data_IF_655163665318
#
_entry.id   IF_655163665318
#
_cell.length_a   1.000
_cell.length_b   1.000
_cell.length_c   1.000
_cell.angle_alpha   90.00
_cell.angle_beta   90.00
_cell.angle_gamma   90.00
#
_symmetry.space_group_name_H-M   'P 1'
#
loop_
_entity.id
_entity.type
_entity.pdbx_description
1 polymer ?
#
# COMPACT_ATOMS: atom_id res chain seq x y z
N UNK A 1 -15.90 1.97 21.04
CA UNK A 1 -15.89 2.12 19.25
C UNK A 1 -16.56 1.15 18.42
N UNK A 2 -17.35 2.25 17.29
CA UNK A 2 -18.39 0.92 16.87
C UNK A 2 -17.62 -0.19 16.21
N UNK A 3 -18.00 -1.23 16.80
CA UNK A 3 -18.14 -2.93 16.04
C UNK A 3 -18.21 -2.68 14.23
N UNK A 4 -19.36 -2.27 14.00
CA UNK A 4 -19.76 -2.56 12.74
C UNK A 4 -19.09 -1.45 11.93
N UNK A 5 -18.69 -0.35 12.43
CA UNK A 5 -17.55 0.25 11.25
C UNK A 5 -16.21 -0.71 11.23
N UNK A 6 -15.54 -0.60 12.55
CA UNK A 6 -14.70 -1.51 12.21
C UNK A 6 -14.69 -3.04 11.23
N UNK A 7 -15.35 -3.50 11.38
CA UNK A 7 -15.64 -4.78 10.03
C UNK A 7 -15.77 -4.29 8.95
N UNK A 8 -16.76 -3.44 8.86
CA UNK A 8 -16.65 -2.89 7.10
C UNK A 8 -14.97 -2.09 6.73
N UNK A 9 -14.41 -1.52 7.55
CA UNK A 9 -13.07 -0.87 7.16
C UNK A 9 -12.10 -2.46 6.80
N UNK A 10 -12.27 -3.50 7.81
CA UNK A 10 -11.82 -5.08 7.67
C UNK A 10 -12.20 -5.54 6.02
N UNK A 11 -13.38 -5.25 5.64
CA UNK A 11 -14.26 -5.79 4.64
C UNK A 11 -13.18 -5.34 3.56
N UNK A 12 -13.17 -4.01 3.49
CA UNK A 12 -12.49 -3.21 2.45
C UNK A 12 -11.41 -3.69 2.22
N UNK A 13 -10.08 -3.37 3.38
CA UNK A 13 -8.79 -3.85 3.09
C UNK A 13 -8.80 -5.48 2.80
N UNK A 14 -9.57 -6.40 3.22
CA UNK A 14 -9.54 -8.09 2.28
C UNK A 14 -9.47 -7.92 0.88
N UNK A 15 -10.73 -7.16 0.36
CA UNK A 15 -11.10 -6.83 -0.69
C UNK A 15 -10.01 -6.60 -1.57
N UNK A 16 -9.37 -5.26 -1.08
CA UNK A 16 -8.33 -4.84 -1.67
C UNK A 16 -7.57 -5.99 -1.75
N UNK A 17 -7.04 -6.83 -0.88
CA UNK A 17 -5.92 -7.97 -0.44
C UNK A 17 -5.89 -8.53 -1.77
N UNK A 18 -7.59 -9.10 -2.02
CA UNK A 18 -7.78 -9.93 -2.38
C UNK A 18 -7.89 -9.85 -4.12
N UNK A 19 -8.25 -8.54 -4.50
CA UNK A 19 -7.91 -7.83 -6.02
C UNK A 19 -6.54 -8.01 -6.41
N UNK A 20 -5.71 -7.34 -5.42
CA UNK A 20 -4.01 -7.43 -5.83
C UNK A 20 -3.35 -8.50 -5.96
N UNK A 21 -3.91 -9.86 -4.67
CA UNK A 21 -3.56 -11.06 -5.00
C UNK A 21 -3.82 -12.14 -5.85
N UNK A 22 -5.24 -11.39 -6.93
CA UNK A 22 -5.75 -11.92 -7.86
C UNK A 22 -5.21 -11.38 -9.11
N UNK A 23 -4.80 -10.46 -9.08
CA UNK A 23 -3.95 -9.51 -10.14
C UNK A 23 -5.15 -8.56 -10.80
N UNK A 24 -6.59 -8.60 -10.07
CA UNK A 24 -7.14 -7.31 -10.66
C UNK A 24 -7.31 -6.02 -10.55
N UNK A 25 -5.83 -5.63 -11.21
CA UNK A 25 -5.72 -4.35 -10.57
C UNK A 25 -6.18 -3.22 -11.29
N UNK A 26 -6.83 -3.25 -12.10
CA UNK A 26 -7.99 -2.06 -12.66
C UNK A 26 -9.24 -2.48 -12.29
N UNK A 27 -9.60 -3.23 -11.51
CA UNK A 27 -10.72 -3.47 -10.28
C UNK A 27 -10.24 -2.84 -8.98
N UNK A 28 -9.03 -2.73 -8.34
CA UNK A 28 -8.14 -2.14 -7.62
C UNK A 28 -8.38 -1.04 -7.73
N UNK A 29 -8.15 -0.17 -8.72
CA UNK A 29 -8.01 1.26 -9.33
C UNK A 29 -9.34 1.71 -8.92
N UNK A 30 -10.53 0.74 -8.92
CA UNK A 30 -11.99 1.53 -8.74
C UNK A 30 -12.11 2.03 -6.95
N UNK A 31 -11.35 1.20 -6.34
CA UNK A 31 -11.73 1.17 -4.85
C UNK A 31 -10.93 2.20 -4.68
N UNK A 32 -10.06 3.38 -5.21
CA UNK A 32 -9.20 4.88 -4.92
C UNK A 32 -10.11 5.56 -5.35
N UNK A 33 -10.07 7.39 -4.89
CA UNK A 33 -10.51 8.20 -4.94
C UNK A 33 -9.68 8.90 -6.47
N UNK A 34 -10.26 9.28 -7.24
CA UNK A 34 -9.75 10.65 -8.36
C UNK A 34 -8.73 11.43 -7.98
N UNK A 35 -8.57 12.19 -6.54
CA UNK A 35 -7.40 12.76 -6.35
C UNK A 35 -6.33 11.96 -5.24
N UNK A 36 -6.70 10.73 -5.77
CA UNK A 36 -5.80 10.11 -4.21
C UNK A 36 -4.37 9.68 -4.56
N UNK A 37 -3.57 10.02 -3.25
CA UNK A 37 -2.23 10.11 -2.89
C UNK A 37 -1.70 8.71 -2.39
N UNK A 38 -0.50 8.27 -3.13
CA UNK A 38 0.11 6.83 -2.99
C UNK A 38 1.53 6.93 -2.50
N UNK A 39 2.08 7.13 -1.31
CA UNK A 39 3.28 7.77 -0.67
C UNK A 39 3.85 6.61 -0.50
N UNK A 40 5.09 6.78 -0.42
CA UNK A 40 5.91 5.45 0.42
C UNK A 40 7.51 5.91 0.18
N UNK A 41 7.94 7.01 1.76
CA UNK A 41 9.25 7.18 1.67
C UNK A 41 10.25 6.39 2.12
N UNK A 42 11.27 6.86 1.80
CA UNK A 42 12.13 6.28 2.06
C UNK A 42 12.92 6.07 3.31
N UNK A 43 13.12 5.02 4.03
CA UNK A 43 13.70 4.70 5.63
C UNK A 43 14.56 5.34 5.67
N UNK A 44 15.05 5.96 6.55
CA UNK A 44 16.95 5.99 6.77
C UNK A 44 17.28 5.36 8.70
N UNK A 45 18.81 4.79 8.43
CA UNK A 45 18.73 4.06 9.95
C UNK A 45 19.57 5.25 10.34
N UNK A 46 18.90 5.91 11.45
CA UNK A 46 19.85 7.24 11.94
C UNK A 46 21.05 6.82 12.67
N UNK A 47 22.26 7.65 13.17
CA UNK A 47 23.40 6.97 13.97
C UNK A 47 22.97 7.27 15.59
N UNK A 48 21.55 8.40 15.62
CA UNK A 48 21.22 9.11 17.00
C UNK A 48 19.68 7.98 17.31
N UNK A 49 19.31 7.81 18.11
CA UNK A 49 18.02 8.02 18.58
C UNK A 49 17.00 8.60 18.12
N UNK A 50 16.23 8.37 17.12
CA UNK A 50 15.25 9.83 16.70
C UNK A 50 14.30 9.57 17.87
N UNK A 51 13.69 11.10 17.82
CA UNK A 51 12.44 11.42 18.92
C UNK A 51 11.07 10.73 18.36
N UNK A 52 11.26 10.80 17.39
CA UNK A 52 9.76 9.97 15.98
C UNK A 52 10.28 9.08 15.43
N UNK A 53 9.37 8.68 15.19
CA UNK A 53 9.39 7.35 14.09
C UNK A 53 9.26 8.01 12.11
N UNK A 54 9.04 9.14 12.18
CA UNK A 54 9.00 10.16 11.46
C UNK A 54 10.22 10.28 11.14
N UNK A 55 10.97 10.67 12.11
CA UNK A 55 12.33 11.63 11.87
C UNK A 55 13.20 10.50 10.96
N UNK A 56 12.61 9.09 10.70
CA UNK A 56 13.49 8.40 10.17
C UNK A 56 13.30 8.25 8.88
N UNK A 57 12.33 9.18 7.98
CA UNK A 57 11.66 8.97 7.14
C UNK A 57 11.86 9.85 5.70
N UNK A 58 11.82 9.98 4.60
CA UNK A 58 12.79 10.89 3.54
C UNK A 58 11.07 11.55 3.98
N UNK A 59 11.42 12.99 3.78
CA UNK A 59 10.30 14.19 3.88
C UNK A 59 9.63 14.05 2.16
N UNK A 60 8.29 15.01 1.47
CA UNK A 60 8.40 15.18 0.40
C UNK A 60 9.47 16.00 -0.32
N UNK A 61 9.94 15.72 -1.42
CA UNK A 61 10.90 16.44 -2.26
C UNK A 61 12.10 16.03 -2.28
N UNK A 62 13.04 14.91 -0.91
CA UNK A 62 13.43 13.68 -0.91
C UNK A 62 13.26 12.62 -2.13
N UNK A 63 14.09 11.78 -1.34
CA UNK A 63 13.57 10.62 -2.59
C UNK A 63 12.88 9.98 -1.63
N UNK A 64 12.41 9.19 -2.57
CA UNK A 64 10.98 8.35 -1.77
C UNK A 64 11.31 6.74 -3.38
N UNK A 65 10.51 6.09 -2.81
CA UNK A 65 10.28 4.86 -3.55
C UNK A 65 8.77 4.76 -4.66
N UNK A 66 7.75 5.26 -3.87
CA UNK A 66 6.12 6.13 -4.77
C UNK A 66 6.30 7.12 -4.28
N UNK A 67 5.74 8.16 -4.98
CA UNK A 67 4.99 9.38 -5.26
C UNK A 67 3.85 9.75 -6.26
N UNK A 68 2.87 8.78 -6.04
CA UNK A 68 1.88 8.35 -6.99
C UNK A 68 0.52 9.14 -6.87
N UNK A 69 -0.27 9.39 -8.01
CA UNK A 69 -1.37 10.10 -8.17
C UNK A 69 -2.37 9.04 -8.96
N UNK A 70 -3.53 9.07 -9.14
CA UNK A 70 -4.36 8.28 -10.00
C UNK A 70 -3.91 7.72 -11.31
N UNK A 71 -3.32 9.11 -11.98
CA UNK A 71 -2.57 8.91 -13.31
C UNK A 71 -1.36 8.51 -13.52
N UNK A 72 -0.71 8.31 -12.39
CA UNK A 72 0.90 7.39 -12.44
C UNK A 72 0.17 6.10 -12.04
N UNK A 73 -0.46 5.70 -11.16
CA UNK A 73 -0.95 4.59 -10.92
C UNK A 73 -1.75 3.57 -11.47
N UNK A 74 -2.42 4.26 -12.59
CA UNK A 74 -3.03 3.65 -13.81
C UNK A 74 -1.83 3.48 -15.25
N UNK A 75 -0.59 4.29 -14.90
CA UNK A 75 -0.19 3.79 -15.79
C UNK A 75 0.87 2.94 -15.51
N UNK A 76 1.12 2.89 -14.10
CA UNK A 76 2.00 1.49 -13.32
C UNK A 76 1.47 0.24 -13.68
N UNK A 77 -0.30 -0.15 -13.23
CA UNK A 77 -1.18 -0.56 -13.32
C UNK A 77 -1.38 -1.57 -14.92
N UNK A 78 -1.19 -0.37 -15.84
CA UNK A 78 -1.17 -1.00 -17.44
C UNK A 78 0.21 -1.42 -17.78
N UNK A 79 1.55 -0.78 -17.03
CA UNK A 79 2.30 -1.50 -17.57
C UNK A 79 2.94 -3.36 -17.16
N UNK A 80 2.02 -3.78 -15.91
CA UNK A 80 1.91 -4.83 -15.55
C UNK A 80 0.86 -5.47 -16.60
N UNK A 81 0.23 -5.44 -17.58
CA UNK A 81 -0.17 -5.77 -18.61
C UNK A 81 0.41 -6.03 -19.49
N UNK A 82 1.47 -5.16 -19.90
CA UNK A 82 1.79 -5.33 -21.37
C UNK A 82 3.28 -6.58 -21.26
N UNK A 83 2.77 -7.19 -22.71
CA UNK A 83 3.32 -8.06 -23.54
C UNK A 83 5.06 -8.47 -22.85
N UNK A 84 5.52 -7.10 -22.49
CA UNK A 84 7.28 -7.00 -22.58
C UNK A 84 7.71 -6.65 -21.03
N UNK A 85 6.18 -6.62 -20.13
CA UNK A 85 6.76 -6.19 -18.55
C UNK A 85 7.57 -7.44 -17.88
N UNK A 86 8.85 -7.00 -18.39
CA UNK A 86 9.79 -8.15 -18.00
C UNK A 86 9.84 -8.44 -16.42
N UNK A 87 9.70 -7.50 -15.14
CA UNK A 87 9.42 -7.34 -14.12
C UNK A 87 8.23 -8.09 -13.69
N UNK A 88 7.44 -8.70 -14.46
CA UNK A 88 6.00 -9.32 -14.17
C UNK A 88 5.69 -10.06 -15.14
N UNK A 89 7.09 -10.88 -16.07
CA UNK A 89 6.80 -11.82 -16.93
C UNK A 89 7.90 -12.93 -16.58
N UNK A 90 7.41 -14.27 -15.99
CA UNK A 90 6.23 -14.39 -15.59
C UNK A 90 5.96 -13.99 -14.72
N UNK A 91 4.02 -13.59 -14.13
CA UNK A 91 3.97 -12.66 -13.06
C UNK A 91 4.00 -13.18 -11.69
N UNK A 92 4.36 -12.52 -10.97
CA UNK A 92 4.46 -12.77 -9.25
C UNK A 92 3.41 -13.02 -8.45
N UNK A 93 3.28 -14.33 -8.01
CA UNK A 93 2.16 -14.54 -7.10
C UNK A 93 2.73 -13.40 -5.54
N UNK A 94 1.51 -12.88 -5.01
CA UNK A 94 1.47 -12.37 -4.05
C UNK A 94 0.38 -12.85 -2.99
N UNK A 95 0.81 -12.53 -1.99
CA UNK A 95 -0.64 -12.72 -0.50
C UNK A 95 0.02 -11.13 0.58
N UNK A 96 -1.24 -10.84 0.22
CA UNK A 96 -1.28 -9.49 1.36
C UNK A 96 -1.85 -9.98 2.71
N UNK A 97 -1.15 -10.11 3.94
CA UNK A 97 -1.82 -10.12 5.05
C UNK A 97 -1.46 -8.49 5.81
N UNK A 98 -3.15 -8.15 6.10
CA UNK A 98 -3.60 -6.79 6.71
C UNK A 98 -3.56 -6.98 8.20
N UNK A 99 -3.03 -6.47 9.00
CA UNK A 99 -3.18 -6.60 10.02
C UNK A 99 -3.53 -5.39 11.35
N UNK A 100 -3.66 -5.71 12.41
CA UNK A 100 -3.81 -4.45 13.41
C UNK A 100 -4.68 -3.09 13.25
N UNK A 101 -5.50 -3.43 12.24
CA UNK A 101 -6.28 -2.20 12.03
C UNK A 101 -6.44 -1.53 13.22
N UNK A 102 -6.42 -0.12 13.58
CA UNK A 102 -6.80 0.89 14.12
C UNK A 102 -7.28 1.97 13.52
N UNK A 103 -8.54 2.34 13.80
CA UNK A 103 -9.29 3.51 13.45
C UNK A 103 -8.76 4.59 14.31
N UNK A 104 -7.93 5.53 13.98
CA UNK A 104 -7.31 7.34 14.25
C UNK A 104 -8.20 8.06 14.48
N UNK A 105 -8.68 8.56 13.74
CA UNK A 105 -10.29 9.47 13.56
C UNK A 105 -11.13 8.85 12.86
N UNK A 106 -12.04 9.80 12.72
CA UNK A 106 -13.49 9.73 11.84
C UNK A 106 -13.83 10.77 12.17
N UNK A 107 -14.05 11.92 10.93
CA UNK A 107 -14.79 12.80 10.80
C UNK A 107 -15.89 12.81 10.29
N UNK A 108 -16.80 11.67 10.18
CA UNK A 108 -18.03 11.49 9.84
C UNK A 108 -17.73 11.31 7.59
N UNK A 109 -16.86 11.66 6.91
CA UNK A 109 -16.70 12.06 5.55
C UNK A 109 -15.21 11.12 5.42
N UNK A 110 -14.59 11.45 6.23
CA UNK A 110 -12.91 10.52 5.91
C UNK A 110 -12.88 10.01 7.28
N UNK A 111 -12.20 8.90 7.04
CA UNK A 111 -11.71 7.50 8.13
C UNK A 111 -9.80 7.61 8.30
N UNK A 112 -9.01 8.29 9.01
CA UNK A 112 -7.90 7.64 9.51
C UNK A 112 -7.53 6.47 9.96
N UNK A 113 -7.14 5.58 9.14
CA UNK A 113 -7.26 4.30 9.72
C UNK A 113 -5.43 4.12 9.91
N UNK A 114 -4.81 3.49 10.40
CA UNK A 114 -3.85 2.84 10.54
C UNK A 114 -4.12 1.13 10.97
N UNK A 115 -2.78 0.73 10.12
CA UNK A 115 -2.63 -1.37 9.55
C UNK A 115 -1.22 -1.60 9.85
N UNK A 116 -1.20 -2.86 10.17
CA UNK A 116 0.11 -3.44 9.33
C UNK A 116 -0.13 -4.27 8.59
N UNK A 117 0.85 -4.43 7.52
CA UNK A 117 1.36 -4.93 6.50
C UNK A 117 2.24 -6.29 6.62
N UNK A 118 1.90 -7.29 6.33
CA UNK A 118 2.87 -8.39 5.31
C UNK A 118 2.30 -8.53 4.08
N UNK A 119 3.29 -8.29 2.84
CA UNK A 119 3.27 -9.08 1.67
C UNK A 119 4.14 -9.81 1.01
N UNK A 120 4.14 -11.16 1.26
CA UNK A 120 5.26 -11.96 0.47
C UNK A 120 4.55 -12.02 -1.12
N UNK A 121 5.90 -12.39 -2.01
CA UNK A 121 6.22 -12.29 -3.25
C UNK A 121 6.74 -13.64 -3.40
N UNK A 122 6.34 -14.20 -4.13
CA UNK A 122 7.02 -15.21 -5.17
C UNK A 122 7.33 -14.92 -6.24
N UNK A 123 8.41 -15.54 -7.33
CA UNK A 123 8.34 -15.26 -8.95
C UNK A 123 9.27 -16.36 -9.25
N UNK A 124 8.91 -16.62 -10.24
CA UNK A 124 9.44 -18.07 -10.46
C UNK A 124 10.10 -19.37 -9.49
N UNK A 125 11.44 -20.22 -9.87
CA UNK A 125 11.53 -21.05 -8.88
C UNK A 125 12.06 -20.78 -7.43
N UNK A 126 13.05 -19.10 -8.05
CA UNK A 126 13.65 -18.63 -6.73
C UNK A 126 13.95 -17.52 -5.71
N UNK A 127 12.93 -16.78 -6.56
CA UNK A 127 12.91 -15.37 -6.01
C UNK A 127 12.00 -15.19 -4.93
N UNK A 128 12.20 -14.65 -3.86
CA UNK A 128 11.10 -14.70 -2.72
C UNK A 128 11.51 -12.87 -2.02
N UNK A 129 10.42 -12.54 -1.92
CA UNK A 129 10.30 -11.42 -1.07
C UNK A 129 9.16 -11.03 -0.09
N UNK A 130 10.16 -10.13 0.81
CA UNK A 130 8.45 -10.35 1.87
C UNK A 130 9.19 -8.69 2.15
N UNK A 131 7.71 -8.00 2.24
CA UNK A 131 7.91 -6.72 2.31
C UNK A 131 6.79 -6.56 3.88
N UNK A 132 7.50 -6.15 4.95
CA UNK A 132 6.71 -5.72 6.08
C UNK A 132 6.96 -4.20 6.57
N UNK A 133 5.91 -3.87 6.95
CA UNK A 133 5.29 -2.37 7.65
C UNK A 133 4.37 -1.83 7.85
N UNK A 134 3.99 -0.76 7.82
CA UNK A 134 2.91 -0.30 8.24
C UNK A 134 2.18 0.74 7.06
N UNK A 135 1.33 0.94 7.42
CA UNK A 135 0.26 1.77 6.52
C UNK A 135 -0.84 2.73 6.93
N UNK A 136 -0.57 3.95 6.71
CA UNK A 136 -1.51 4.87 7.27
C UNK A 136 -2.73 5.44 6.38
N UNK A 137 -3.80 5.23 6.31
CA UNK A 137 -4.45 5.57 5.54
C UNK A 137 -5.42 6.40 5.81
N UNK A 138 -6.10 6.99 4.76
CA UNK A 138 -7.47 8.01 4.97
C UNK A 138 -8.36 7.65 3.90
N UNK A 139 -9.48 7.05 4.28
CA UNK A 139 -9.96 6.17 4.12
C UNK A 139 -11.44 7.32 3.76
N UNK A 140 -12.08 7.69 2.79
CA UNK A 140 -13.26 8.23 2.29
C UNK A 140 -14.90 7.60 1.82
N UNK A 141 -15.31 8.06 2.87
CA UNK A 141 -17.37 7.33 2.37
C UNK A 141 -17.35 7.59 1.01
N UNK A 142 -17.95 6.69 0.88
CA UNK A 142 -18.25 6.52 -0.74
C UNK A 142 -19.83 5.57 -1.05
N UNK A 143 -20.73 6.33 -1.45
CA UNK A 143 -21.89 4.67 -1.80
C UNK A 143 -22.65 3.76 -0.66
N UNK A 144 -22.07 4.01 0.61
CA UNK A 144 -21.75 2.87 1.87
C UNK A 144 -21.01 1.90 1.91
N UNK A 145 -19.70 2.29 0.89
CA UNK A 145 -18.45 1.83 1.03
C UNK A 145 -17.62 2.90 1.46
N UNK A 146 -16.44 2.26 1.09
CA UNK A 146 -15.08 3.48 1.25
C UNK A 146 -14.39 3.55 0.08
N UNK A 147 -13.40 4.51 -0.17
CA UNK A 147 -12.39 4.59 -1.18
C UNK A 147 -11.40 4.74 -0.43
N UNK A 148 -9.97 4.74 -0.99
CA UNK A 148 -9.03 5.03 -0.60
C UNK A 148 -8.32 6.53 -0.98
N UNK A 149 -8.55 7.84 -0.02
CA UNK A 149 -7.72 8.86 -0.61
C UNK A 149 -6.58 9.67 -0.41
N UNK A 150 -5.89 8.63 0.80
CA UNK A 150 -4.31 8.73 1.09
C UNK A 150 -3.83 7.34 1.68
N UNK A 151 -2.96 7.23 0.68
CA UNK A 151 -1.86 5.59 1.72
C UNK A 151 -0.40 6.49 1.70
N UNK A 152 -0.11 6.21 3.28
CA UNK A 152 1.44 6.15 3.54
C UNK A 152 1.94 4.74 3.64
N UNK A 153 2.72 4.53 2.90
CA UNK A 153 3.69 3.25 3.44
C UNK A 153 4.98 3.41 3.81
N UNK A 154 4.83 2.70 5.17
CA UNK A 154 5.87 2.83 5.52
C UNK A 154 6.98 1.36 5.87
N UNK A 155 8.00 0.91 5.03
CA UNK A 155 8.57 -0.35 5.26
C UNK A 155 9.36 -0.52 7.06
N UNK A 156 9.70 -1.43 6.89
CA UNK A 156 10.62 -1.49 8.13
C UNK A 156 12.49 -1.75 7.62
N UNK A 157 12.26 -2.26 6.82
CA UNK A 157 13.33 -1.84 6.10
C UNK A 157 13.66 -0.97 5.91
N UNK A 158 15.39 -0.62 5.71
CA UNK A 158 15.66 0.56 5.62
C UNK A 158 16.47 0.20 4.08
N UNK A 159 16.69 -0.98 4.40
CA UNK A 159 17.88 -1.47 2.44
C UNK A 159 16.19 -2.84 2.09
N UNK A 160 15.84 -2.54 0.89
CA UNK A 160 15.31 -3.52 -0.13
C UNK A 160 16.29 -4.72 -0.85
N UNK A 161 16.01 -6.26 -0.11
CA UNK A 161 16.50 -7.26 -1.11
C UNK A 161 15.97 -7.24 -1.96
N UNK A 162 14.87 -6.96 -2.29
CA UNK A 162 14.70 -7.19 -3.48
C UNK A 162 14.51 -6.42 -4.53
N UNK A 163 14.86 -7.03 -6.21
CA UNK A 163 15.39 -6.76 -7.52
C UNK A 163 14.50 -5.71 -7.66
N UNK A 164 13.14 -5.64 -7.38
CA UNK A 164 12.33 -4.41 -7.91
C UNK A 164 10.97 -4.35 -6.91
N UNK A 165 10.44 -3.44 -7.10
CA UNK A 165 9.27 -3.31 -6.16
C UNK A 165 8.16 -3.24 -7.52
N UNK A 166 7.71 -4.45 -8.07
CA UNK A 166 6.38 -3.89 -8.66
C UNK A 166 5.01 -4.18 -8.06
N UNK A 167 5.14 -4.56 -6.90
CA UNK A 167 3.37 -5.15 -6.33
C UNK A 167 3.48 -3.44 -5.45
N UNK A 168 2.13 -3.59 -5.60
CA UNK A 168 0.81 -2.63 -4.87
C UNK A 168 1.24 -3.07 -2.98
N UNK A 169 1.00 -1.85 -2.20
CA UNK A 169 1.10 -2.19 -0.81
C UNK A 169 -0.78 -1.75 -0.60
#
# INVERSE_FOLDING_TARGET
MDSKLRHRIEDFYYLEAELLDERKLREWLALLTDDVRYWMPIRHNPLERPNDITDELSKPGEGYYFDDNMKSLKIRVERTYAKNAWAEVPPSRTRHLITNIRIKKDDGNEIAVHSNFLVYRTRMETDKDMFVGTRQDLLRRSNGSFKLAWRTIILDQAVLDAKNISVFF
#
